data_IF_738586406063
#
_entry.id   IF_738586406063
#
_cell.length_a   1.000
_cell.length_b   1.000
_cell.length_c   1.000
_cell.angle_alpha   90.00
_cell.angle_beta   90.00
_cell.angle_gamma   90.00
#
_symmetry.space_group_name_H-M   'P 1'
#
loop_
_entity.id
_entity.type
_entity.pdbx_description
1 polymer ?
#
# COMPACT_ATOMS: atom_id res chain seq x y z
N UNK A 1 10.28 -27.74 -56.28
CA UNK A 1 11.38 -27.06 -55.77
C UNK A 1 11.67 -27.38 -54.17
N UNK A 2 10.88 -27.43 -53.61
CA UNK A 2 11.29 -27.85 -52.25
C UNK A 2 11.37 -29.54 -51.62
N UNK A 3 11.61 -30.76 -52.40
CA UNK A 3 12.05 -31.95 -53.10
C UNK A 3 13.53 -31.55 -53.33
N UNK A 4 13.62 -30.80 -54.21
CA UNK A 4 14.75 -30.65 -54.83
C UNK A 4 15.83 -30.26 -53.70
N UNK A 5 15.28 -29.33 -53.10
CA UNK A 5 16.27 -28.61 -51.71
C UNK A 5 16.67 -29.87 -50.65
N UNK A 6 15.64 -30.73 -50.29
CA UNK A 6 15.76 -31.54 -49.30
C UNK A 6 17.20 -33.06 -49.73
N UNK A 7 16.76 -33.31 -50.73
CA UNK A 7 17.85 -33.78 -51.76
C UNK A 7 19.28 -33.48 -51.76
N UNK A 8 19.66 -32.26 -52.26
CA UNK A 8 20.66 -31.94 -52.19
C UNK A 8 20.98 -31.54 -50.71
N UNK A 9 20.83 -31.41 -49.94
CA UNK A 9 20.94 -31.45 -48.11
C UNK A 9 21.31 -32.97 -47.87
N UNK A 10 20.63 -33.72 -48.47
CA UNK A 10 20.99 -35.12 -47.92
C UNK A 10 22.92 -36.00 -48.78
N UNK A 11 23.33 -35.04 -50.22
CA UNK A 11 23.93 -35.35 -50.85
C UNK A 11 25.11 -35.08 -50.79
N UNK A 12 25.09 -33.86 -49.89
CA UNK A 12 26.71 -33.01 -49.67
C UNK A 12 26.70 -33.05 -47.98
N UNK A 13 27.34 -33.55 -47.42
CA UNK A 13 27.86 -33.61 -46.12
C UNK A 13 28.26 -32.47 -45.28
N UNK A 14 28.84 -31.67 -46.06
CA UNK A 14 30.10 -30.48 -46.30
C UNK A 14 28.40 -29.42 -45.95
N UNK A 15 27.33 -29.10 -46.87
CA UNK A 15 26.53 -28.38 -46.65
C UNK A 15 25.31 -28.42 -45.65
N UNK A 16 25.44 -29.55 -45.31
CA UNK A 16 24.56 -30.34 -44.14
C UNK A 16 24.99 -29.76 -42.52
N UNK A 17 26.32 -29.92 -42.54
CA UNK A 17 27.36 -29.56 -41.37
C UNK A 17 27.22 -28.12 -40.90
N UNK A 18 27.39 -26.89 -42.41
CA UNK A 18 27.28 -25.90 -42.58
C UNK A 18 25.63 -25.50 -42.01
N UNK A 19 24.64 -25.39 -42.98
CA UNK A 19 23.07 -25.71 -42.54
C UNK A 19 22.83 -26.11 -40.79
N UNK A 20 23.49 -26.80 -40.36
CA UNK A 20 23.33 -27.36 -39.06
C UNK A 20 24.00 -26.20 -38.08
N UNK A 21 24.75 -25.73 -38.43
CA UNK A 21 25.85 -24.75 -37.57
C UNK A 21 25.34 -23.61 -37.67
N UNK A 22 24.60 -23.23 -38.81
CA UNK A 22 23.85 -21.93 -39.05
C UNK A 22 22.50 -21.93 -37.95
N UNK A 23 21.80 -23.13 -38.09
CA UNK A 23 20.60 -23.31 -37.22
C UNK A 23 21.20 -23.35 -35.83
N UNK A 24 22.24 -23.88 -35.63
CA UNK A 24 22.79 -23.97 -34.05
C UNK A 24 22.81 -22.46 -33.41
N UNK A 25 23.57 -21.90 -34.32
CA UNK A 25 23.83 -20.36 -34.02
C UNK A 25 22.49 -19.01 -33.73
N UNK A 26 21.57 -19.36 -35.03
CA UNK A 26 20.41 -18.77 -35.10
C UNK A 26 19.91 -18.95 -33.77
N UNK A 27 19.46 -20.38 -33.59
CA UNK A 27 19.09 -20.64 -31.91
C UNK A 27 18.95 -20.30 -30.68
N UNK A 28 20.81 -20.27 -30.94
CA UNK A 28 21.34 -19.41 -29.58
C UNK A 28 21.49 -18.17 -29.27
N UNK A 29 21.23 -17.63 -30.88
CA UNK A 29 21.08 -15.56 -30.68
C UNK A 29 19.93 -15.31 -30.34
N UNK A 30 18.61 -16.31 -30.70
CA UNK A 30 17.30 -16.03 -30.26
C UNK A 30 17.22 -16.08 -29.03
N UNK A 31 17.59 -17.60 -28.73
CA UNK A 31 17.70 -17.80 -27.10
C UNK A 31 18.50 -16.69 -26.15
N UNK A 32 19.50 -16.44 -26.44
CA UNK A 32 20.27 -14.78 -25.90
C UNK A 32 19.35 -13.36 -25.87
N UNK A 33 18.65 -13.42 -27.20
CA UNK A 33 17.95 -12.17 -26.90
C UNK A 33 16.75 -12.52 -26.14
N UNK A 34 16.04 -13.64 -26.04
CA UNK A 34 14.70 -13.64 -25.15
C UNK A 34 15.44 -13.88 -23.82
N UNK A 35 16.36 -14.45 -23.29
CA UNK A 35 16.65 -14.41 -22.30
C UNK A 35 17.29 -12.84 -21.26
N UNK A 36 17.47 -12.33 -22.47
CA UNK A 36 17.94 -10.39 -21.99
C UNK A 36 17.15 -10.09 -21.63
N UNK A 37 15.97 -10.34 -22.35
CA UNK A 37 14.52 -9.33 -22.28
C UNK A 37 13.63 -9.99 -21.02
N UNK A 38 13.87 -11.50 -20.72
CA UNK A 38 13.30 -11.94 -19.35
C UNK A 38 14.25 -11.54 -18.23
N UNK A 39 15.48 -11.14 -18.45
CA UNK A 39 16.05 -10.11 -17.46
C UNK A 39 16.32 -8.85 -17.05
N UNK A 40 15.59 -8.34 -17.70
CA UNK A 40 15.63 -6.77 -17.90
C UNK A 40 13.56 -6.90 -17.49
N UNK A 41 12.86 -7.42 -17.84
CA UNK A 41 11.68 -7.78 -17.83
C UNK A 41 11.14 -7.18 -16.15
N UNK A 42 11.60 -7.84 -14.94
CA UNK A 42 11.24 -7.39 -14.07
C UNK A 42 11.37 -5.96 -13.01
N UNK A 43 12.83 -5.44 -13.81
CA UNK A 43 12.96 -4.33 -13.77
C UNK A 43 11.79 -3.01 -14.09
N UNK A 44 11.77 -3.42 -15.57
CA UNK A 44 10.86 -2.12 -16.10
C UNK A 44 9.27 -2.42 -15.60
N UNK A 45 8.69 -3.96 -14.97
CA UNK A 45 7.68 -3.81 -14.54
C UNK A 45 7.63 -3.52 -12.78
N UNK A 46 8.91 -3.48 -11.92
CA UNK A 46 8.80 -2.87 -11.01
C UNK A 46 8.57 -1.55 -10.65
N UNK A 47 9.06 -0.46 -11.90
CA UNK A 47 8.92 0.64 -12.56
C UNK A 47 8.23 1.34 -12.85
N UNK A 48 6.94 0.58 -13.68
CA UNK A 48 5.64 0.71 -13.81
C UNK A 48 4.71 0.50 -13.01
N UNK A 49 4.57 -0.29 -12.09
CA UNK A 49 3.26 -0.38 -11.22
C UNK A 49 3.23 0.89 -10.45
N UNK A 50 4.16 1.17 -9.52
CA UNK A 50 4.43 2.37 -8.73
C UNK A 50 3.12 3.30 -9.61
N UNK A 51 3.49 3.92 -10.50
CA UNK A 51 3.10 5.45 -10.85
C UNK A 51 1.08 4.59 -12.14
N UNK A 52 1.38 3.40 -12.26
CA UNK A 52 0.07 2.85 -12.77
C UNK A 52 -1.15 3.07 -11.28
N UNK A 53 -0.74 2.25 -10.03
CA UNK A 53 -1.16 2.17 -8.93
C UNK A 53 -1.79 3.68 -8.30
N UNK A 54 -0.67 5.03 -8.41
CA UNK A 54 -1.16 6.01 -7.91
C UNK A 54 -1.91 6.59 -9.03
N UNK A 55 -2.06 6.53 -10.24
CA UNK A 55 -3.11 7.25 -11.43
C UNK A 55 -4.44 6.56 -11.00
N UNK A 56 -4.33 5.13 -10.52
CA UNK A 56 -5.65 4.62 -10.41
C UNK A 56 -6.25 4.89 -8.94
N UNK A 57 -5.39 5.21 -8.49
CA UNK A 57 -5.70 5.46 -6.92
C UNK A 57 -6.54 7.17 -6.73
N UNK A 58 -5.30 7.96 -6.85
CA UNK A 58 -6.32 9.49 -7.25
C UNK A 58 -7.32 9.47 -8.21
N UNK A 59 -7.72 8.69 -9.44
CA UNK A 59 -8.87 8.88 -10.01
C UNK A 59 -9.88 8.33 -8.80
N UNK A 60 -10.00 7.25 -8.47
CA UNK A 60 -10.81 6.57 -7.76
C UNK A 60 -11.07 6.87 -6.50
N UNK A 61 -10.15 7.67 -5.53
CA UNK A 61 -10.07 8.91 -4.44
C UNK A 61 -11.35 9.89 -4.98
N UNK A 62 -10.97 10.46 -6.08
CA UNK A 62 -11.57 11.51 -6.30
C UNK A 62 -13.03 11.31 -7.12
N UNK A 63 -13.49 9.84 -7.57
CA UNK A 63 -14.72 9.79 -7.81
C UNK A 63 -15.52 8.81 -6.68
N UNK A 64 -14.97 8.55 -5.53
CA UNK A 64 -15.70 7.54 -5.02
C UNK A 64 -15.22 7.97 -3.16
N UNK A 65 -14.21 8.86 -2.67
CA UNK A 65 -14.09 9.46 -1.31
C UNK A 65 -15.00 10.25 -1.19
N UNK A 66 -15.63 9.77 0.35
CA UNK A 66 -17.04 10.70 0.68
C UNK A 66 -16.74 11.77 0.80
N UNK A 67 -17.71 12.74 0.64
CA UNK A 67 -17.81 14.29 0.48
C UNK A 67 -17.64 14.97 2.26
N UNK A 68 -17.14 16.15 1.89
CA UNK A 68 -16.67 16.50 3.43
C UNK A 68 -17.76 16.40 5.24
N UNK A 69 -18.90 16.26 4.56
CA UNK A 69 -20.18 16.27 5.38
C UNK A 69 -19.74 14.61 6.35
N UNK A 70 -19.37 14.03 5.28
CA UNK A 70 -19.27 12.29 6.29
C UNK A 70 -18.07 12.94 7.29
N UNK A 71 -16.58 13.23 6.84
CA UNK A 71 -15.56 13.44 8.00
C UNK A 71 -16.08 14.62 8.99
N UNK A 72 -16.97 15.22 8.57
CA UNK A 72 -16.82 16.14 10.17
C UNK A 72 -18.25 16.04 10.70
N UNK A 73 -18.54 14.63 10.59
CA UNK A 73 -20.05 14.17 11.50
C UNK A 73 -19.31 14.28 12.61
N UNK A 74 -20.59 14.39 13.71
CA UNK A 74 -20.44 14.58 15.40
C UNK A 74 -20.90 12.80 15.26
N UNK A 75 -19.98 12.37 16.32
CA UNK A 75 -20.73 11.10 16.44
C UNK A 75 -22.09 11.00 16.70
N UNK A 76 -22.44 9.48 16.14
CA UNK A 76 -23.40 8.74 17.11
C UNK A 76 -23.90 9.40 18.14
N UNK A 77 -24.97 9.91 18.92
CA UNK A 77 -25.77 10.25 20.41
C UNK A 77 -24.72 9.09 21.07
N UNK A 78 -25.26 8.15 20.56
CA UNK A 78 -24.56 6.70 21.29
C UNK A 78 -23.22 6.53 21.83
N UNK A 79 -22.28 7.50 21.29
CA UNK A 79 -21.05 7.71 21.54
C UNK A 79 -20.10 6.90 20.93
N UNK A 80 -20.64 5.46 20.30
CA UNK A 80 -20.08 4.49 19.58
C UNK A 80 -19.09 5.13 18.19
N UNK A 81 -18.03 4.42 18.49
CA UNK A 81 -16.59 4.38 17.33
C UNK A 81 -17.34 3.87 16.41
N UNK A 82 -16.78 4.15 14.78
CA UNK A 82 -17.01 3.48 13.66
C UNK A 82 -16.75 2.10 13.86
N UNK A 83 -17.16 0.88 13.51
CA UNK A 83 -16.84 -0.41 13.81
C UNK A 83 -16.39 -0.93 12.70
N UNK A 84 -16.52 -0.52 11.63
CA UNK A 84 -16.55 -0.89 9.99
C UNK A 84 -15.51 0.13 9.12
N UNK A 85 -15.02 0.07 8.57
CA UNK A 85 -14.26 0.99 7.18
C UNK A 85 -15.28 1.28 6.34
N UNK A 86 -15.10 2.44 5.93
CA UNK A 86 -16.57 3.27 4.72
C UNK A 86 -16.36 2.54 3.39
N UNK A 87 -17.55 2.40 2.79
CA UNK A 87 -17.46 1.21 1.61
C UNK A 87 -16.93 1.40 0.52
N UNK A 88 -16.64 2.75 0.12
CA UNK A 88 -15.40 3.38 -0.61
C UNK A 88 -13.80 2.62 -0.78
N UNK A 89 -13.27 2.34 0.36
CA UNK A 89 -12.35 1.67 0.85
C UNK A 89 -11.87 0.18 0.04
N UNK A 90 -13.22 -0.66 0.04
CA UNK A 90 -13.20 -1.82 -0.33
C UNK A 90 -13.29 -1.53 -2.05
N UNK A 91 -13.98 -0.58 -2.68
CA UNK A 91 -13.69 0.07 -3.86
C UNK A 91 -12.32 0.21 -4.51
N UNK A 92 -11.39 0.88 -3.77
CA UNK A 92 -10.19 1.71 -4.05
C UNK A 92 -9.52 0.45 -3.48
N UNK A 93 -9.72 -0.80 -3.10
CA UNK A 93 -8.98 -1.99 -3.00
C UNK A 93 -9.24 -2.14 -4.18
N UNK A 94 -10.41 -3.02 -4.63
CA UNK A 94 -11.08 -3.98 -5.90
C UNK A 94 -11.19 -2.95 -7.07
N UNK A 95 -10.29 -1.70 -7.28
CA UNK A 95 -10.32 -0.99 -8.24
C UNK A 95 -8.97 -1.00 -8.56
N UNK A 96 -8.12 -0.60 -7.61
CA UNK A 96 -6.69 -0.23 -7.50
C UNK A 96 -5.45 -1.22 -7.19
N UNK A 97 -5.53 -1.96 -6.14
CA UNK A 97 -4.58 -2.65 -5.22
C UNK A 97 -4.68 -3.98 -5.75
N UNK A 98 -5.83 -4.66 -5.79
CA UNK A 98 -5.86 -5.62 -6.16
C UNK A 98 -5.60 -6.22 -7.54
N UNK A 99 -6.49 -5.44 -8.47
CA UNK A 99 -6.26 -5.66 -10.23
C UNK A 99 -4.76 -5.44 -10.46
N UNK A 100 -3.72 -4.44 -9.88
CA UNK A 100 -2.54 -4.13 -10.32
C UNK A 100 -1.75 -5.07 -9.83
N UNK A 101 -2.04 -5.72 -8.22
CA UNK A 101 -1.18 -6.92 -7.89
C UNK A 101 -1.63 -8.05 -8.58
N UNK A 102 -2.98 -8.13 -9.06
CA UNK A 102 -3.06 -9.63 -9.51
C UNK A 102 -2.75 -9.84 -11.23
N UNK A 103 -2.29 -8.41 -11.99
CA UNK A 103 -2.34 -8.71 -13.01
C UNK A 103 -0.76 -9.32 -13.06
N UNK A 104 -0.12 -9.60 -11.81
CA UNK A 104 1.26 -9.39 -12.59
C UNK A 104 2.26 -10.84 -11.58
N UNK A 105 1.11 -11.04 -10.64
CA UNK A 105 1.83 -11.81 -9.29
C UNK A 105 1.74 -13.26 -10.03
N UNK A 106 0.80 -13.98 -10.87
CA UNK A 106 0.87 -14.92 -11.62
C UNK A 106 2.09 -15.23 -12.29
N UNK A 107 2.83 -14.14 -12.50
CA UNK A 107 4.27 -14.00 -13.36
C UNK A 107 5.41 -14.02 -12.44
N UNK A 108 5.48 -13.74 -11.51
CA UNK A 108 6.66 -13.50 -10.56
C UNK A 108 6.46 -13.84 -9.42
N UNK A 109 7.80 -14.01 -8.88
CA UNK A 109 8.13 -14.50 -7.14
C UNK A 109 8.62 -14.00 -6.31
N UNK A 110 8.82 -14.17 -5.10
CA UNK A 110 9.93 -14.12 -4.16
C UNK A 110 10.44 -12.45 -4.57
N UNK A 111 11.07 -12.04 -4.62
CA UNK A 111 11.89 -10.95 -4.31
C UNK A 111 11.34 -9.50 -5.47
N UNK A 112 10.87 -10.16 -6.48
CA UNK A 112 9.96 -9.20 -7.28
C UNK A 112 8.84 -9.34 -6.87
N UNK A 113 8.20 -10.29 -6.64
CA UNK A 113 6.37 -10.60 -6.31
C UNK A 113 6.56 -9.03 -4.91
N UNK A 114 7.47 -9.53 -4.10
CA UNK A 114 7.47 -8.27 -2.99
C UNK A 114 8.11 -7.19 -3.15
N UNK A 115 8.93 -6.30 -3.98
CA UNK A 115 9.20 -5.27 -4.57
C UNK A 115 7.75 -4.76 -5.53
N UNK A 116 6.99 -5.33 -6.49
CA UNK A 116 6.26 -5.08 -6.92
C UNK A 116 4.87 -4.66 -5.85
N UNK A 117 4.31 -5.59 -4.69
CA UNK A 117 3.70 -5.10 -3.49
C UNK A 117 4.14 -4.21 -3.04
N UNK A 118 5.72 -3.93 -2.67
CA UNK A 118 6.15 -2.79 -2.30
C UNK A 118 5.26 -1.44 -2.90
N UNK A 119 5.90 -1.40 -4.01
CA UNK A 119 5.92 -0.43 -5.04
C UNK A 119 3.77 0.00 -4.90
N UNK A 120 3.24 -1.06 -5.33
CA UNK A 120 1.76 -0.52 -5.37
C UNK A 120 1.14 0.13 -4.26
N UNK A 121 1.45 -0.46 -2.34
CA UNK A 121 0.76 -0.08 -1.53
C UNK A 121 1.56 1.08 -1.04
N UNK A 122 2.90 1.31 -1.09
CA UNK A 122 3.04 2.60 -0.80
C UNK A 122 2.45 4.00 -2.35
N UNK A 123 2.15 3.62 -3.59
CA UNK A 123 1.90 4.45 -4.48
C UNK A 123 0.77 4.86 -4.17
N UNK A 124 -0.09 3.43 -3.28
CA UNK A 124 -1.52 3.61 -3.36
C UNK A 124 -1.64 4.77 -2.08
N UNK A 125 -0.60 4.30 -1.20
CA UNK A 125 -1.56 4.98 0.49
C UNK A 125 -0.49 6.53 0.64
N UNK A 126 -0.01 6.60 -0.49
CA UNK A 126 0.88 7.66 -0.49
C UNK A 126 -0.12 8.90 -1.31
N UNK A 127 -0.51 8.50 -2.52
CA UNK A 127 -1.62 9.15 -2.84
C UNK A 127 -2.58 9.28 -2.61
N UNK A 128 -3.48 8.08 -1.56
CA UNK A 128 -4.52 8.76 -0.39
C UNK A 128 -4.19 9.83 0.10
N UNK A 129 -2.65 10.14 1.28
CA UNK A 129 -2.79 10.85 1.85
C UNK A 129 -2.39 12.21 1.05
N UNK A 130 -1.94 12.23 0.32
CA UNK A 130 -2.21 13.51 -0.83
C UNK A 130 -3.06 13.93 -1.02
N UNK A 131 -3.81 13.49 -1.34
CA UNK A 131 -5.24 13.63 -1.78
C UNK A 131 -5.71 14.25 -0.59
N UNK A 132 -5.84 13.87 0.30
CA UNK A 132 -6.65 14.43 1.81
C UNK A 132 -6.00 15.93 1.71
N UNK A 133 -4.85 15.99 1.52
CA UNK A 133 -4.12 17.41 1.55
C UNK A 133 -4.73 18.04 0.70
N UNK A 134 -4.26 17.39 -0.78
CA UNK A 134 -4.69 18.61 -1.81
C UNK A 134 -6.20 19.07 -1.73
N UNK A 135 -7.05 18.07 -1.19
CA UNK A 135 -8.31 18.31 -1.33
C UNK A 135 -9.00 19.20 0.30
N UNK A 136 -7.94 19.72 1.19
CA UNK A 136 -7.89 20.06 2.13
C UNK A 136 -9.69 19.48 3.31
N UNK A 137 -9.14 17.94 3.30
CA UNK A 137 -10.30 17.59 3.84
C UNK A 137 -10.14 17.18 5.24
N UNK A 138 -11.45 17.92 6.08
CA UNK A 138 -11.24 18.12 7.64
C UNK A 138 -11.78 17.33 8.39
N UNK A 139 -11.71 16.81 9.55
CA UNK A 139 -12.17 15.81 10.09
C UNK A 139 -12.21 15.89 11.90
N UNK A 140 -13.59 15.46 11.62
CA UNK A 140 -13.82 15.42 13.30
C UNK A 140 -13.21 14.61 14.04
N UNK A 141 -13.34 14.29 15.22
CA UNK A 141 -12.91 13.18 16.14
C UNK A 141 -13.40 12.16 15.88
N UNK A 142 -14.75 11.77 15.37
CA UNK A 142 -15.41 10.79 14.85
C UNK A 142 -14.81 10.19 13.31
N UNK A 143 -14.94 11.56 12.80
CA UNK A 143 -13.68 11.07 11.33
C UNK A 143 -12.49 10.99 11.51
N UNK A 144 -11.79 11.05 12.02
CA UNK A 144 -10.43 10.84 12.48
C UNK A 144 -10.40 9.56 12.98
N UNK A 145 -11.10 8.79 13.65
CA UNK A 145 -11.59 7.06 14.23
C UNK A 145 -12.07 6.89 12.72
N UNK A 146 -12.67 6.98 12.16
CA UNK A 146 -13.31 6.68 10.59
C UNK A 146 -12.04 6.02 9.73
N UNK A 147 -11.57 7.34 9.55
CA UNK A 147 -10.16 7.42 8.57
C UNK A 147 -9.17 6.25 9.31
N UNK A 148 -8.87 6.53 10.55
CA UNK A 148 -7.59 5.10 11.08
C UNK A 148 -8.86 3.77 10.67
N UNK A 149 -9.74 3.32 11.14
CA UNK A 149 -10.63 2.06 10.25
C UNK A 149 -10.39 1.91 9.01
N UNK A 150 -10.39 3.10 8.32
CA UNK A 150 -10.49 2.65 6.55
C UNK A 150 -8.84 2.55 6.62
N UNK A 151 -7.82 2.81 6.98
CA UNK A 151 -6.38 2.46 6.71
C UNK A 151 -6.13 1.43 7.16
N UNK A 152 -6.64 1.09 8.59
CA UNK A 152 -6.39 -0.39 8.98
C UNK A 152 -7.10 -1.22 8.12
N UNK A 153 -8.41 -1.49 7.08
CA UNK A 153 -8.35 -2.15 6.27
C UNK A 153 -7.87 -2.48 5.46
N UNK A 154 -6.46 -1.56 5.16
CA UNK A 154 -5.73 -2.12 3.66
C UNK A 154 -4.56 -2.75 4.29
N UNK A 155 -4.88 -2.67 5.41
CA UNK A 155 -3.79 -4.14 6.55
C UNK A 155 -4.25 -5.43 6.37
N UNK A 156 -5.19 -5.24 6.77
CA UNK A 156 -6.39 -6.42 7.09
C UNK A 156 -6.11 -7.37 5.70
N UNK A 157 -6.68 -6.37 4.61
CA UNK A 157 -6.84 -7.17 3.49
C UNK A 157 -4.80 -7.61 2.40
N UNK A 158 -4.79 -6.60 3.45
CA UNK A 158 -3.06 -7.71 3.30
C UNK A 158 -2.73 -8.90 3.68
N UNK A 159 -3.12 -8.97 5.07
CA UNK A 159 -2.91 -9.94 5.91
C UNK A 159 -3.82 -11.11 5.19
N UNK A 160 -5.25 -10.92 4.63
CA UNK A 160 -6.06 -11.93 4.42
C UNK A 160 -6.05 -12.24 3.14
N UNK A 161 -6.56 -11.43 2.34
CA UNK A 161 -7.25 -11.81 1.09
C UNK A 161 -5.68 -11.05 -0.05
N UNK A 162 -4.77 -10.38 0.18
CA UNK A 162 -3.65 -10.60 -1.11
C UNK A 162 -3.36 -11.87 -1.20
N UNK A 163 -3.35 -11.73 -2.98
CA UNK A 163 -2.64 -13.18 -3.63
C UNK A 163 -1.28 -12.94 -3.47
N UNK A 164 -0.56 -12.16 -2.62
CA UNK A 164 1.06 -12.10 -2.50
C UNK A 164 1.29 -13.46 -1.66
N UNK A 165 2.46 -13.70 -2.18
CA UNK A 165 3.35 -14.47 -1.45
C UNK A 165 3.07 -14.86 0.53
N UNK A 166 3.86 -15.64 0.98
CA UNK A 166 3.73 -15.10 2.73
C UNK A 166 4.89 -14.11 3.08
N UNK A 167 5.72 -14.36 2.42
CA UNK A 167 7.20 -13.64 2.41
C UNK A 167 6.80 -11.84 1.92
N UNK A 168 6.30 -11.82 0.80
CA UNK A 168 6.19 -10.16 0.32
C UNK A 168 4.77 -9.81 1.40
N UNK A 169 4.16 -10.22 1.55
CA UNK A 169 2.86 -10.18 2.33
C UNK A 169 3.26 -9.36 4.34
N UNK A 170 4.54 -9.96 4.70
CA UNK A 170 4.88 -10.01 5.84
C UNK A 170 6.32 -9.13 5.67
N UNK A 171 6.86 -8.50 4.80
CA UNK A 171 7.63 -7.45 4.02
C UNK A 171 6.80 -6.25 3.64
N UNK A 172 5.62 -6.86 3.07
CA UNK A 172 4.69 -5.23 2.68
C UNK A 172 4.18 -4.53 4.01
N UNK A 173 3.49 -5.35 4.75
CA UNK A 173 3.16 -5.48 6.10
C UNK A 173 3.99 -4.00 7.08
N UNK A 174 5.19 -4.07 6.72
CA UNK A 174 6.31 -3.47 7.46
C UNK A 174 6.64 -2.23 6.70
N UNK A 175 5.77 -1.80 5.94
CA UNK A 175 6.17 -0.73 5.08
C UNK A 175 5.82 0.64 5.88
N UNK A 176 6.62 1.63 6.18
CA UNK A 176 6.64 2.59 6.73
C UNK A 176 5.27 3.55 6.29
N UNK A 177 4.93 3.77 5.23
CA UNK A 177 3.83 4.36 4.49
C UNK A 177 2.87 3.71 5.33
N UNK A 178 2.32 2.44 5.75
CA UNK A 178 1.34 1.99 6.40
C UNK A 178 1.28 2.71 7.83
N UNK A 179 2.49 2.41 8.45
CA UNK A 179 2.60 3.18 10.20
C UNK A 179 2.36 4.87 9.94
N UNK A 180 2.90 5.42 8.76
CA UNK A 180 2.61 6.76 7.97
C UNK A 180 0.89 7.01 8.57
N UNK A 181 0.40 6.37 7.24
CA UNK A 181 -1.21 6.36 7.92
C UNK A 181 -1.89 6.52 9.06
N UNK A 182 -1.39 5.39 9.81
CA UNK A 182 -1.98 5.43 11.10
C UNK A 182 -1.73 6.67 11.32
N UNK A 183 -0.66 6.98 11.77
CA UNK A 183 -0.20 8.11 12.84
C UNK A 183 -0.16 9.29 12.16
N UNK A 184 -1.47 9.93 10.60
CA UNK A 184 -1.87 10.64 10.62
C UNK A 184 -3.12 10.51 11.06
N UNK A 185 -3.61 9.39 11.64
CA UNK A 185 -5.01 9.61 11.53
C UNK A 185 -5.12 9.73 13.11
N UNK A 186 -4.01 8.91 13.99
CA UNK A 186 -3.83 9.41 15.35
C UNK A 186 -3.14 11.15 15.49
N UNK A 187 -3.09 11.53 15.03
CA UNK A 187 -2.45 13.23 14.62
C UNK A 187 -3.98 13.86 14.73
N UNK A 188 -4.91 13.92 13.64
CA UNK A 188 -5.81 13.98 13.94
C UNK A 188 -6.93 13.50 14.96
N UNK A 189 -6.58 13.03 15.88
CA UNK A 189 -7.54 12.51 17.06
C UNK A 189 -7.00 13.27 18.11
N UNK A 190 -6.00 14.07 18.07
CA UNK A 190 -5.04 15.04 18.67
C UNK A 190 -6.05 16.15 19.27
N UNK A 191 -6.07 17.20 20.07
CA UNK A 191 -7.09 18.09 20.18
C UNK A 191 -5.87 19.37 19.48
N UNK A 192 -6.41 20.53 19.18
CA UNK A 192 -5.83 21.62 18.19
C UNK A 192 -5.06 22.14 19.31
N UNK A 193 -3.97 22.23 19.56
CA UNK A 193 -2.41 23.20 20.13
C UNK A 193 -1.93 21.58 21.11
N UNK A 194 -2.37 20.58 21.43
CA UNK A 194 -1.43 19.42 21.69
C UNK A 194 -0.03 19.21 21.09
N UNK A 195 1.48 19.58 22.44
CA UNK A 195 2.78 19.24 21.95
C UNK A 195 2.98 17.90 22.07
N UNK A 196 3.68 17.82 20.78
CA UNK A 196 3.96 16.43 20.71
C UNK A 196 5.57 16.36 21.62
N UNK A 197 5.04 15.66 22.66
CA UNK A 197 6.06 15.46 23.98
C UNK A 197 6.64 13.74 23.89
N UNK A 198 8.17 14.13 23.40
CA UNK A 198 9.04 12.46 23.35
C UNK A 198 8.44 12.28 24.43
N UNK A 199 7.45 11.18 24.64
CA UNK A 199 7.84 10.06 26.44
C UNK A 199 6.35 10.38 27.24
N UNK A 200 5.31 10.79 26.13
CA UNK A 200 3.91 10.75 26.54
C UNK A 200 3.19 9.68 26.25
N UNK A 201 3.08 8.99 26.02
CA UNK A 201 1.68 8.10 25.83
C UNK A 201 0.03 8.54 25.70
N UNK A 202 -0.88 8.83 25.04
CA UNK A 202 -1.74 9.52 25.54
C UNK A 202 -2.94 7.99 25.65
N UNK A 203 -2.85 8.59 26.92
CA UNK A 203 -3.84 7.28 27.66
C UNK A 203 -5.00 7.66 27.14
N UNK A 204 -5.57 7.89 26.21
CA UNK A 204 -7.03 7.98 25.67
C UNK A 204 -7.23 7.44 24.63
N UNK A 205 -5.69 6.75 23.79
CA UNK A 205 -6.55 5.79 22.85
C UNK A 205 -6.07 4.37 22.42
N UNK A 206 -6.40 3.41 23.84
CA UNK A 206 -6.56 2.48 24.66
C UNK A 206 -7.48 1.53 24.43
N UNK A 207 -8.46 2.05 23.66
CA UNK A 207 -10.02 1.07 23.71
C UNK A 207 -10.28 0.65 22.11
N UNK A 208 -9.24 0.67 21.89
CA UNK A 208 -10.22 -0.20 20.58
C UNK A 208 -8.47 -1.65 20.14
N UNK A 209 -8.35 -2.56 21.13
CA UNK A 209 -8.22 -3.71 21.08
C UNK A 209 -9.06 -4.93 21.44
N UNK A 210 -9.49 -5.84 21.58
CA UNK A 210 -9.94 -6.91 21.63
C UNK A 210 -9.26 -7.79 23.09
N UNK A 211 -10.08 -7.95 23.72
CA UNK A 211 -9.71 -8.60 25.37
C UNK A 211 -9.30 -10.08 24.67
N UNK A 212 -8.08 -10.38 25.32
CA UNK A 212 -8.24 -11.48 25.93
C UNK A 212 -6.92 -11.81 26.68
N UNK A 213 -6.77 -11.96 28.25
CA UNK A 213 -5.89 -12.80 29.08
C UNK A 213 -4.56 -12.86 29.01
N UNK A 214 -3.72 -12.94 30.16
CA UNK A 214 -3.22 -12.57 31.29
C UNK A 214 -2.08 -12.42 31.49
N UNK A 215 -1.57 -11.92 32.93
CA UNK A 215 -0.16 -11.79 33.45
C UNK A 215 1.22 -11.02 32.91
N UNK A 216 1.56 -10.33 33.77
CA UNK A 216 3.26 -10.47 34.32
C UNK A 216 4.11 -8.66 33.76
N UNK A 217 3.48 -8.19 34.27
CA UNK A 217 4.90 -6.94 34.28
C UNK A 217 6.48 -7.52 34.50
N UNK A 218 7.31 -7.52 34.09
CA UNK A 218 8.37 -6.60 34.85
C UNK A 218 9.29 -5.37 34.53
N UNK A 219 9.74 -4.75 35.25
CA UNK A 219 11.24 -3.84 35.85
C UNK A 219 11.58 -3.44 34.37
N UNK A 220 11.75 -2.00 34.01
CA UNK A 220 12.51 -1.25 33.38
C UNK A 220 14.46 -1.62 33.38
N UNK A 221 14.31 -2.59 31.79
CA UNK A 221 15.95 -2.69 31.26
C UNK A 221 15.75 -1.73 30.02
N UNK A 222 16.90 -1.07 30.35
CA UNK A 222 17.12 -0.09 29.29
C UNK A 222 18.29 -0.45 27.73
N UNK A 223 17.20 -1.19 27.18
CA UNK A 223 18.16 -1.85 26.18
C UNK A 223 16.98 -1.79 25.02
N UNK A 224 17.63 -1.11 23.37
CA UNK A 224 17.11 -1.30 22.63
C UNK A 224 15.37 -0.61 22.23
N UNK A 225 15.46 0.66 21.69
CA UNK A 225 13.98 1.16 20.93
C UNK A 225 14.16 0.49 19.68
N UNK A 226 13.09 -1.13 19.46
CA UNK A 226 12.80 -1.43 18.58
C UNK A 226 11.91 -0.60 17.80
N UNK A 227 12.15 -0.61 16.34
CA UNK A 227 11.34 -0.25 15.83
C UNK A 227 9.38 -0.13 15.72
N UNK A 228 9.27 -0.72 16.85
CA UNK A 228 8.01 -0.92 17.30
C UNK A 228 7.42 -0.46 18.63
N UNK A 229 8.33 0.02 19.05
CA UNK A 229 8.24 1.20 20.37
C UNK A 229 7.92 2.77 19.86
N UNK A 230 8.02 2.67 18.59
CA UNK A 230 8.28 4.40 18.08
C UNK A 230 6.67 5.02 17.89
N UNK A 231 6.29 5.77 18.49
CA UNK A 231 4.76 6.09 17.79
C UNK A 231 4.39 6.55 16.78
N UNK A 232 3.59 5.53 15.87
CA UNK A 232 2.90 5.97 14.69
C UNK A 232 2.76 7.00 14.00
N UNK A 233 2.64 8.24 14.88
CA UNK A 233 2.47 9.53 14.87
C UNK A 233 4.06 10.05 14.10
N UNK A 234 5.14 9.68 14.61
CA UNK A 234 6.45 10.29 14.23
C UNK A 234 7.21 9.59 12.97
N UNK A 235 6.38 8.60 11.94
CA UNK A 235 6.60 8.37 10.92
C UNK A 235 5.54 9.44 10.14
N UNK A 236 5.43 10.52 10.72
CA UNK A 236 4.36 11.01 9.76
C UNK A 236 5.14 12.50 9.44
N UNK A 237 5.83 13.01 8.42
CA UNK A 237 6.22 14.12 8.00
C UNK A 237 5.06 15.25 8.09
N UNK A 238 5.75 16.68 8.11
CA UNK A 238 4.55 17.87 8.21
C UNK A 238 3.57 17.61 8.75
N UNK A 239 3.69 16.81 10.18
CA UNK A 239 2.77 17.02 11.07
C UNK A 239 1.72 18.23 11.55
N UNK A 240 2.10 19.43 11.39
CA UNK A 240 1.42 20.84 11.47
C UNK A 240 0.05 20.81 10.16
N UNK A 241 0.47 20.12 8.80
CA UNK A 241 -0.25 20.07 7.81
C UNK A 241 -1.36 19.26 8.52
N UNK A 242 -1.74 17.75 9.42
CA UNK A 242 -2.25 17.21 9.71
C UNK A 242 -3.27 18.12 10.45
N UNK A 243 -2.43 18.38 11.68
CA UNK A 243 -3.07 18.97 12.57
C UNK A 243 -4.21 19.94 12.46
N UNK A 244 -3.74 21.01 11.05
CA UNK A 244 -4.37 22.37 10.77
C UNK A 244 -6.05 21.32 9.86
N UNK A 245 -5.92 20.22 9.87
CA UNK A 245 -7.24 19.34 9.33
C UNK A 245 -8.20 19.28 10.30
N UNK A 246 -7.73 19.33 11.68
CA UNK A 246 -8.24 19.28 12.66
C UNK A 246 -9.20 20.06 12.93
N UNK A 247 -11.33 19.77 12.85
CA UNK A 247 -11.66 20.87 13.30
C UNK A 247 -11.67 21.24 14.59
N UNK A 248 -11.65 21.99 14.84
CA UNK A 248 -11.15 23.10 15.90
C UNK A 248 -13.10 22.82 16.35
N UNK A 249 -13.29 23.03 17.99
CA UNK A 249 -14.44 22.86 19.09
C UNK A 249 -15.00 24.03 18.64
N UNK A 250 -15.15 25.53 18.57
CA UNK A 250 -15.62 26.81 17.89
C UNK A 250 -16.79 26.65 16.78
N UNK A 251 -16.26 25.48 15.91
CA UNK A 251 -17.23 25.41 14.61
C UNK A 251 -18.48 24.67 15.49
N UNK A 252 -18.41 24.07 16.05
CA UNK A 252 -19.91 23.61 16.47
C UNK A 252 -20.96 23.91 17.08
N UNK A 253 -20.52 25.39 17.41
CA UNK A 253 -22.02 26.39 18.20
C UNK A 253 -22.65 27.14 17.40
N UNK A 254 -22.51 27.44 16.40
CA UNK A 254 -23.12 27.99 15.16
C UNK A 254 -23.62 27.36 13.87
N UNK A 255 -24.84 26.80 13.89
CA UNK A 255 -25.63 26.45 13.16
C UNK A 255 -26.68 25.26 13.41
N UNK A 256 -27.44 24.96 14.31
CA UNK A 256 -28.89 25.05 14.51
C UNK A 256 -29.56 26.02 14.10
N UNK A 257 -30.66 25.95 12.99
CA UNK A 257 -32.06 26.90 13.65
C UNK A 257 -32.95 26.86 14.63
#
# INVERSE_FOLDING_TARGET
NVLVTAQVLVENPITLVRLSALLRQMCSEDLQATLKKLTVMPEDLIGAVGPVAQTLSLATLQSYMPPASHWRRVGPASGLDPDKPSPYVRVFIERVMEPVISAVVEFVRGPVQEAIGKQVVQAACEAWLEFILEKQIHFSEWGAVQLLRDFMSIRDWIRTETQLDTEARKSVLQLEILKRCEGVAYLLLRSPGDVLGVGKPSRKNRRVVPSDSAESSPSVSVTSITEDDIPPEMYVPNQQMWLDLRLRPSFLSSCCE
#
